data_IF_824105768495
#
_entry.id   IF_824105768495
#
_cell.length_a   1.000
_cell.length_b   1.000
_cell.length_c   1.000
_cell.angle_alpha   90.00
_cell.angle_beta   90.00
_cell.angle_gamma   90.00
#
_symmetry.space_group_name_H-M   'P 1'
#
loop_
_entity.id
_entity.type
_entity.pdbx_description
1 polymer ?
#
# COMPACT_ATOMS: atom_id res chain seq x y z
N UNK A 1 4.92 76.69 -15.50
CA UNK A 1 3.98 75.83 -15.76
C UNK A 1 4.62 74.64 -15.69
N UNK A 2 4.32 73.94 -14.46
CA UNK A 2 5.25 72.77 -13.73
C UNK A 2 4.41 71.74 -13.92
N UNK A 3 5.21 70.52 -14.83
CA UNK A 3 4.45 69.44 -15.11
C UNK A 3 4.87 68.19 -13.62
N UNK A 4 4.07 67.78 -12.69
CA UNK A 4 4.30 66.66 -12.00
C UNK A 4 4.35 65.31 -12.72
N UNK A 5 5.07 64.87 -13.02
CA UNK A 5 5.05 63.10 -12.63
C UNK A 5 4.35 62.15 -11.79
N UNK A 6 3.32 62.05 -11.91
CA UNK A 6 2.49 60.57 -10.53
C UNK A 6 3.77 59.42 -11.45
N UNK A 7 4.22 58.63 -10.65
CA UNK A 7 5.02 57.63 -10.44
C UNK A 7 3.86 56.83 -10.18
N UNK A 8 3.07 55.67 -10.78
CA UNK A 8 1.98 54.72 -10.13
C UNK A 8 3.15 53.50 -10.36
N UNK A 9 3.70 53.21 -8.61
CA UNK A 9 4.12 51.73 -8.84
C UNK A 9 2.85 50.77 -8.37
N UNK A 10 3.15 49.95 -9.61
CA UNK A 10 1.87 48.68 -9.20
C UNK A 10 3.25 47.74 -8.23
N UNK A 11 2.71 47.75 -7.36
CA UNK A 11 3.02 46.50 -6.31
C UNK A 11 2.18 45.46 -6.75
N UNK A 12 2.92 44.23 -7.30
CA UNK A 12 2.15 42.81 -7.42
C UNK A 12 2.88 42.06 -5.87
N UNK A 13 1.78 41.65 -5.64
CA UNK A 13 1.20 40.71 -4.44
C UNK A 13 1.75 39.33 -5.05
N UNK A 14 3.36 39.03 -4.49
CA UNK A 14 2.98 37.54 -5.20
C UNK A 14 2.04 36.18 -3.76
N UNK A 15 1.12 36.00 -4.01
CA UNK A 15 0.18 34.75 -3.01
C UNK A 15 1.15 33.71 -3.58
N UNK A 16 2.24 33.83 -2.56
CA UNK A 16 2.79 32.25 -2.19
C UNK A 16 1.86 30.90 -2.37
N UNK A 17 1.62 30.02 -2.58
CA UNK A 17 1.03 29.09 -2.79
C UNK A 17 1.92 28.15 -1.68
N UNK A 18 1.27 28.40 -0.39
CA UNK A 18 1.84 27.63 0.45
C UNK A 18 1.22 26.08 0.64
N UNK A 19 2.14 25.39 -0.53
CA UNK A 19 2.44 23.77 -0.11
C UNK A 19 2.37 23.33 1.48
N UNK A 20 1.19 22.33 1.53
CA UNK A 20 1.25 21.81 2.86
C UNK A 20 2.13 20.44 2.44
N UNK A 21 3.32 20.46 3.54
CA UNK A 21 4.27 19.42 3.47
C UNK A 21 3.90 17.96 3.33
N UNK A 22 4.87 16.87 2.75
CA UNK A 22 4.30 15.76 2.91
C UNK A 22 3.72 15.38 3.62
N UNK A 23 3.17 14.52 4.35
CA UNK A 23 2.46 13.70 4.97
C UNK A 23 3.31 12.13 5.23
N UNK A 24 3.85 11.26 6.50
CA UNK A 24 4.11 10.62 7.01
C UNK A 24 3.18 9.50 7.23
N UNK A 25 2.65 8.45 6.91
CA UNK A 25 1.70 7.39 7.52
C UNK A 25 2.46 6.33 7.72
N UNK A 26 2.22 6.10 9.10
CA UNK A 26 2.87 4.63 9.61
C UNK A 26 1.66 3.30 9.61
N UNK A 27 1.87 2.52 9.01
CA UNK A 27 0.40 1.29 8.82
C UNK A 27 0.85 0.27 9.61
N UNK A 28 1.97 0.53 10.88
CA UNK A 28 1.86 -0.38 12.04
C UNK A 28 0.64 -0.32 12.22
N UNK A 29 -0.57 -1.33 12.89
CA UNK A 29 -1.61 -1.78 13.38
C UNK A 29 -1.68 -2.53 14.32
N UNK A 30 -1.54 -1.68 15.06
CA UNK A 30 -1.62 -2.94 16.90
C UNK A 30 -3.01 -3.48 16.66
N UNK A 31 -4.35 -3.18 16.09
CA UNK A 31 -5.14 -3.84 16.12
C UNK A 31 -5.35 -5.05 14.81
N UNK A 32 -4.66 -5.40 14.46
CA UNK A 32 -4.37 -6.02 13.81
C UNK A 32 -5.95 -6.25 12.38
N UNK A 33 -6.60 -5.45 12.12
CA UNK A 33 -7.85 -4.68 11.16
C UNK A 33 -6.83 -4.96 9.76
N UNK A 34 -5.73 -4.23 9.32
CA UNK A 34 -4.30 -3.82 8.39
C UNK A 34 -4.51 -5.22 7.76
N UNK A 35 -4.61 -5.89 6.54
CA UNK A 35 -4.93 -7.24 6.21
C UNK A 35 -4.79 -7.01 4.53
N UNK A 36 -3.83 -8.13 4.37
CA UNK A 36 -4.05 -8.54 2.65
C UNK A 36 -4.34 -9.93 2.00
N UNK A 37 -5.88 -10.43 1.82
CA UNK A 37 -6.18 -11.67 1.60
C UNK A 37 -5.67 -12.04 0.23
N UNK A 38 -5.29 -13.16 0.36
CA UNK A 38 -5.22 -13.84 -1.07
C UNK A 38 -5.86 -15.05 -1.36
N UNK A 39 -5.95 -15.24 -2.41
CA UNK A 39 -6.97 -16.48 -3.03
C UNK A 39 -6.41 -17.18 -4.38
N UNK A 40 -6.15 -18.58 -4.50
CA UNK A 40 -5.88 -19.25 -5.02
C UNK A 40 -6.96 -20.24 -5.37
N UNK A 41 -7.47 -20.08 -6.68
CA UNK A 41 -8.99 -20.56 -7.55
C UNK A 41 -8.32 -21.39 -8.61
N UNK A 42 -8.52 -22.91 -8.37
CA UNK A 42 -8.07 -23.77 -8.94
C UNK A 42 -9.23 -24.75 -9.63
N UNK A 43 -9.54 -25.54 -10.35
CA UNK A 43 -10.48 -26.38 -10.75
C UNK A 43 -10.53 -27.24 -10.11
N UNK A 44 -9.87 -28.16 -9.28
CA UNK A 44 -10.46 -28.88 -8.43
C UNK A 44 -10.54 -28.23 -6.86
N UNK A 45 -9.83 -27.26 -6.46
CA UNK A 45 -9.54 -26.58 -4.94
C UNK A 45 -9.73 -25.37 -5.04
N UNK A 46 -9.76 -24.33 -4.11
CA UNK A 46 -10.13 -22.81 -3.72
C UNK A 46 -9.47 -22.98 -3.10
N UNK A 47 -8.04 -22.31 -2.58
CA UNK A 47 -7.65 -21.60 -1.06
C UNK A 47 -8.00 -20.17 -1.39
N UNK A 48 -8.15 -20.09 0.31
CA UNK A 48 -8.27 -18.33 0.58
C UNK A 48 -7.52 -18.12 1.71
N UNK A 49 -6.96 -16.98 1.86
CA UNK A 49 -5.97 -17.24 3.05
C UNK A 49 -5.70 -15.97 3.61
N UNK A 50 -5.51 -15.01 4.12
CA UNK A 50 -4.98 -13.62 5.04
C UNK A 50 -4.04 -13.38 5.53
N UNK A 51 -3.43 -12.35 5.52
CA UNK A 51 -1.83 -11.72 6.31
C UNK A 51 -2.54 -10.45 6.98
N UNK A 52 -2.59 -10.55 8.57
CA UNK A 52 -2.34 -9.46 9.59
C UNK A 52 -1.39 -8.27 9.50
N UNK A 53 -0.54 -9.00 9.73
CA UNK A 53 1.36 -8.51 10.20
C UNK A 53 1.45 -7.59 9.15
N UNK A 54 1.28 -6.53 8.68
CA UNK A 54 0.96 -5.08 8.14
C UNK A 54 1.74 -4.23 8.75
N UNK A 55 3.03 -3.39 8.17
CA UNK A 55 3.59 -2.74 8.92
C UNK A 55 4.57 -1.64 7.74
N UNK A 56 5.26 -0.54 8.03
CA UNK A 56 5.62 0.18 6.91
C UNK A 56 5.27 1.44 6.94
N UNK A 57 5.70 2.68 5.91
CA UNK A 57 5.52 3.90 5.85
C UNK A 57 5.37 4.33 4.81
N UNK A 58 4.27 5.29 4.31
CA UNK A 58 4.10 5.84 3.20
C UNK A 58 3.87 7.63 3.16
N UNK A 59 5.36 8.02 2.53
CA UNK A 59 4.76 9.66 2.44
C UNK A 59 3.89 10.15 1.26
N UNK A 60 3.12 10.37 1.31
CA UNK A 60 1.18 10.98 0.84
C UNK A 60 1.61 12.82 1.18
N UNK A 61 1.27 13.30 -0.24
CA UNK A 61 1.09 14.50 -0.37
C UNK A 61 -0.82 14.95 -1.10
N UNK A 62 -1.44 15.31 -0.32
CA UNK A 62 -2.59 15.60 -0.98
C UNK A 62 -2.76 16.58 -2.33
N UNK A 63 -2.03 17.21 -2.09
CA UNK A 63 -1.71 18.42 -3.17
C UNK A 63 -0.61 17.86 -4.34
N UNK A 64 0.21 16.70 -4.37
CA UNK A 64 0.67 16.15 -4.81
C UNK A 64 0.85 15.01 -5.11
N UNK A 65 -0.15 14.27 -5.20
CA UNK A 65 -0.10 12.43 -5.03
C UNK A 65 0.24 11.52 -6.21
N UNK A 66 0.50 12.46 -6.91
CA UNK A 66 1.96 11.52 -7.95
C UNK A 66 3.26 11.48 -6.93
N UNK A 67 3.96 12.34 -6.01
CA UNK A 67 4.78 12.42 -5.43
C UNK A 67 4.53 11.10 -4.56
N UNK A 68 3.65 10.19 -4.32
CA UNK A 68 3.88 9.36 -3.42
C UNK A 68 4.63 8.33 -3.43
N UNK A 69 5.65 7.97 -2.47
CA UNK A 69 6.79 6.94 -2.18
C UNK A 69 6.45 6.43 -1.14
N UNK A 70 6.76 5.00 -0.83
CA UNK A 70 6.91 4.58 0.67
C UNK A 70 6.99 2.82 0.48
N UNK A 71 7.10 2.19 1.66
CA UNK A 71 7.27 0.78 1.90
C UNK A 71 5.97 0.37 2.96
N UNK A 72 5.45 -0.57 2.29
CA UNK A 72 4.38 -1.89 2.67
C UNK A 72 5.36 -2.84 2.99
N UNK A 73 5.33 -3.55 4.09
CA UNK A 73 5.72 -4.77 4.85
C UNK A 73 4.88 -5.71 5.20
N UNK A 74 4.41 -7.24 5.04
CA UNK A 74 3.73 -7.80 5.52
C UNK A 74 4.78 -9.01 5.90
N UNK A 75 4.65 -9.34 7.37
CA UNK A 75 5.33 -10.45 8.04
C UNK A 75 4.91 -11.75 7.42
N UNK A 76 5.75 -12.72 6.86
CA UNK A 76 5.26 -14.07 6.45
C UNK A 76 4.23 -14.95 7.35
N UNK A 77 4.74 -14.76 8.61
CA UNK A 77 4.59 -15.63 9.79
C UNK A 77 3.02 -15.24 10.38
N UNK A 78 2.68 -13.95 9.65
CA UNK A 78 1.36 -14.12 9.80
C UNK A 78 0.82 -14.32 8.89
N UNK A 79 1.13 -15.15 8.04
CA UNK A 79 -0.20 -15.72 6.68
C UNK A 79 -1.04 -17.52 7.60
N UNK A 80 -2.17 -16.89 6.54
CA UNK A 80 -3.11 -17.45 8.08
C UNK A 80 -4.24 -18.11 6.52
N UNK A 81 -4.28 -19.88 6.43
CA UNK A 81 -5.39 -20.74 5.96
C UNK A 81 -5.95 -21.11 6.94
N UNK A 82 -7.34 -21.17 6.90
CA UNK A 82 -8.16 -22.39 8.13
C UNK A 82 -7.90 -23.73 8.29
N UNK A 83 -7.32 -24.28 7.46
CA UNK A 83 -6.61 -25.63 7.43
C UNK A 83 -5.32 -25.72 8.24
N UNK A 84 -5.26 -26.83 9.83
CA UNK A 84 -3.99 -26.55 10.20
C UNK A 84 -2.94 -27.17 9.17
N UNK A 85 -2.96 -27.67 8.74
CA UNK A 85 -2.26 -28.73 7.69
C UNK A 85 -1.48 -27.67 6.72
N UNK A 86 -2.70 -27.40 6.12
CA UNK A 86 -2.48 -26.30 4.70
C UNK A 86 -1.63 -25.19 5.03
N UNK A 87 -1.70 -24.65 6.55
CA UNK A 87 -0.59 -23.61 7.18
C UNK A 87 0.44 -23.81 7.01
N UNK A 88 0.61 -25.28 7.84
CA UNK A 88 2.19 -25.77 7.99
C UNK A 88 2.89 -25.87 6.85
N UNK A 89 2.02 -26.34 5.87
CA UNK A 89 2.81 -26.28 4.04
C UNK A 89 3.19 -25.00 3.70
N UNK A 90 2.42 -24.02 4.18
CA UNK A 90 2.50 -22.50 3.35
C UNK A 90 3.05 -21.91 4.25
N UNK A 91 3.92 -22.47 5.41
CA UNK A 91 4.79 -21.55 5.90
C UNK A 91 6.41 -22.66 6.01
N UNK A 92 6.03 -24.01 5.25
CA UNK A 92 7.68 -24.49 5.08
C UNK A 92 8.11 -24.23 4.03
N UNK A 93 9.65 -24.80 3.65
CA UNK A 93 10.53 -24.52 2.88
C UNK A 93 10.40 -24.38 1.00
N UNK A 94 9.27 -25.32 0.98
CA UNK A 94 8.70 -25.43 -0.31
C UNK A 94 8.07 -24.57 -0.49
N UNK A 95 7.33 -23.64 0.14
CA UNK A 95 5.86 -22.36 0.15
C UNK A 95 6.49 -21.22 0.19
N UNK A 96 6.40 -20.88 1.46
CA UNK A 96 6.74 -19.14 1.57
C UNK A 96 8.58 -19.09 2.32
N UNK A 97 8.68 -20.52 2.57
CA UNK A 97 10.21 -20.73 3.75
C UNK A 97 10.07 -19.49 4.58
N UNK A 98 9.19 -19.36 5.26
CA UNK A 98 9.31 -17.89 6.11
C UNK A 98 10.18 -17.83 7.17
N UNK A 99 10.90 -19.25 7.51
CA UNK A 99 12.01 -18.91 8.58
C UNK A 99 12.93 -18.45 7.84
N UNK A 100 13.64 -18.69 6.08
CA UNK A 100 14.15 -17.82 5.73
C UNK A 100 13.82 -16.56 4.76
N UNK A 101 13.05 -16.47 4.81
CA UNK A 101 12.05 -15.23 4.42
C UNK A 101 11.00 -14.60 5.00
N UNK A 102 11.45 -14.20 6.24
CA UNK A 102 10.62 -13.67 7.42
C UNK A 102 9.22 -12.48 6.74
N UNK A 103 9.51 -11.63 5.60
CA UNK A 103 8.76 -10.56 4.79
C UNK A 103 8.51 -10.64 3.54
N UNK A 104 7.30 -10.14 3.29
CA UNK A 104 6.94 -9.43 1.71
C UNK A 104 7.07 -8.20 2.25
N UNK A 105 7.60 -7.68 1.01
CA UNK A 105 7.87 -5.94 0.44
C UNK A 105 7.68 -5.33 -0.29
N UNK A 106 6.53 -4.27 -0.87
CA UNK A 106 6.52 -3.55 -2.09
C UNK A 106 6.97 -2.13 -1.50
N UNK A 107 7.84 -2.05 -2.25
CA UNK A 107 7.94 -0.56 -2.48
C UNK A 107 8.03 0.05 -3.65
N UNK A 108 7.06 1.41 -3.52
CA UNK A 108 6.53 2.26 -4.46
C UNK A 108 7.70 3.15 -4.76
N UNK A 109 7.30 3.01 -6.23
CA UNK A 109 8.21 4.44 -6.29
C UNK A 109 7.68 5.76 -7.03
N UNK A 110 6.06 5.27 -7.61
CA UNK A 110 5.56 6.53 -8.21
C UNK A 110 4.45 6.08 -8.58
N UNK A 111 3.82 6.88 -8.70
CA UNK A 111 2.09 6.76 -9.01
C UNK A 111 1.55 7.47 -10.25
N UNK A 112 1.16 6.27 -11.16
CA UNK A 112 1.08 6.54 -12.63
C UNK A 112 -0.69 6.57 -12.56
N UNK A 113 -0.94 7.68 -13.91
CA UNK A 113 -2.17 7.68 -14.46
C UNK A 113 -3.05 8.07 -12.81
N UNK A 114 -2.50 8.82 -12.47
CA UNK A 114 -3.41 9.61 -10.65
C UNK A 114 -4.50 10.11 -10.98
N UNK A 115 -5.77 10.00 -10.68
CA UNK A 115 -6.77 10.89 -10.86
C UNK A 115 -7.43 11.04 -9.46
N UNK A 116 -8.09 12.12 -8.55
CA UNK A 116 -8.25 12.75 -7.46
C UNK A 116 -9.82 13.10 -7.88
N UNK A 117 -10.59 12.69 -7.00
CA UNK A 117 -11.65 13.40 -6.89
C UNK A 117 -12.19 12.95 -5.93
N UNK A 118 -12.44 14.67 -4.74
CA UNK A 118 -12.28 14.74 -3.23
C UNK A 118 -11.69 14.14 -2.56
N UNK A 119 -11.74 13.57 -1.52
CA UNK A 119 -10.72 12.13 -0.69
C UNK A 119 -9.83 11.20 -0.80
N UNK A 120 -10.34 11.06 -2.35
CA UNK A 120 -10.04 9.42 -2.65
C UNK A 120 -9.04 10.15 -4.05
N UNK A 121 -7.88 9.53 -4.60
CA UNK A 121 -7.05 9.38 -5.33
C UNK A 121 -7.14 7.84 -6.24
N UNK A 122 -7.06 7.63 -7.24
CA UNK A 122 -7.16 6.12 -7.84
C UNK A 122 -5.54 6.24 -8.84
N UNK A 123 -4.72 5.91 -8.94
CA UNK A 123 -3.48 5.73 -9.86
C UNK A 123 -2.94 3.82 -9.70
N UNK A 124 -2.24 4.19 -10.28
CA UNK A 124 -1.02 2.78 -10.65
C UNK A 124 0.34 2.78 -9.92
N UNK A 125 0.17 2.45 -9.23
CA UNK A 125 1.18 2.49 -8.15
C UNK A 125 2.76 1.58 -8.93
N UNK A 126 3.75 2.17 -9.51
CA UNK A 126 4.59 1.32 -10.07
C UNK A 126 5.93 0.47 -8.67
N UNK A 127 6.29 -0.48 -8.44
CA UNK A 127 7.45 -0.13 -7.94
C UNK A 127 7.96 -1.69 -7.32
N UNK A 128 8.68 -2.31 -7.11
CA UNK A 128 9.00 -3.67 -6.69
C UNK A 128 8.27 -4.29 -5.82
N UNK A 129 8.08 -5.70 -5.78
CA UNK A 129 7.21 -6.66 -4.95
C UNK A 129 8.35 -7.70 -5.25
N UNK A 130 8.35 -7.63 -3.47
CA UNK A 130 9.73 -9.02 -3.60
C UNK A 130 9.06 -9.91 -2.49
N UNK A 131 8.54 -11.20 -3.11
CA UNK A 131 8.31 -12.43 -2.18
C UNK A 131 9.38 -13.73 -2.11
N UNK A 132 9.45 -13.91 -1.08
CA UNK A 132 10.10 -15.37 -1.13
C UNK A 132 11.56 -14.85 -1.45
N UNK A 133 12.15 -13.65 -1.28
CA UNK A 133 13.78 -13.33 -1.80
C UNK A 133 13.80 -13.22 -3.00
N UNK A 134 12.91 -13.40 -3.87
CA UNK A 134 12.68 -12.99 -5.31
C UNK A 134 11.74 -11.60 -5.70
N UNK A 135 12.53 -10.20 -6.17
CA UNK A 135 12.49 -8.76 -6.46
C UNK A 135 11.63 -8.82 -7.68
N UNK A 136 10.40 -8.36 -8.42
CA UNK A 136 9.59 -8.00 -9.35
C UNK A 136 9.16 -6.79 -9.69
N UNK A 137 9.47 -5.82 -10.61
CA UNK A 137 8.80 -4.57 -10.80
C UNK A 137 7.41 -4.92 -11.27
N UNK A 138 6.40 -4.33 -10.21
CA UNK A 138 4.97 -4.38 -11.18
C UNK A 138 4.50 -3.22 -10.65
N UNK A 139 2.89 -2.91 -11.23
CA UNK A 139 2.26 -1.60 -11.40
C UNK A 139 0.68 -2.33 -10.84
N UNK A 140 0.76 -1.55 -9.65
CA UNK A 140 -0.55 -2.62 -9.02
C UNK A 140 -1.94 -1.16 -9.49
N UNK A 141 -2.80 -1.36 -9.50
CA UNK A 141 -3.80 -0.44 -9.29
C UNK A 141 -3.95 -0.31 -8.14
N UNK A 142 -4.11 1.07 -7.03
CA UNK A 142 -4.45 1.53 -5.76
C UNK A 142 -5.85 2.69 -5.95
N UNK A 143 -6.16 2.29 -4.78
CA UNK A 143 -7.04 3.64 -4.15
C UNK A 143 -6.55 3.70 -3.01
N UNK A 144 -6.09 5.63 -2.84
CA UNK A 144 -6.19 5.93 -2.12
C UNK A 144 -6.99 6.78 -1.50
N UNK A 145 -7.36 6.64 0.11
CA UNK A 145 -8.56 7.84 0.73
C UNK A 145 -8.04 8.61 1.70
N UNK A 146 -7.38 9.86 1.58
CA UNK A 146 -7.06 10.83 2.47
C UNK A 146 -7.55 11.39 3.50
N UNK A 147 -8.36 10.65 4.51
CA UNK A 147 -8.82 11.11 5.88
C UNK A 147 -7.96 11.99 6.52
N UNK A 148 -8.44 13.42 6.16
CA UNK A 148 -7.68 14.42 7.22
C UNK A 148 -8.72 14.61 8.75
N UNK A 149 -8.36 14.87 9.56
CA UNK A 149 -8.12 14.66 11.46
C UNK A 149 -9.50 14.27 11.41
N UNK A 150 -9.21 12.58 10.74
CA UNK A 150 -10.17 11.35 11.36
C UNK A 150 -9.40 10.05 11.98
N UNK A 151 -8.21 10.36 12.43
CA UNK A 151 -7.32 9.50 12.80
C UNK A 151 -7.81 9.47 14.63
N UNK A 152 -8.70 9.93 15.22
CA UNK A 152 -9.52 10.28 16.45
C UNK A 152 -10.78 9.00 16.29
N UNK A 153 -11.24 8.98 15.08
CA UNK A 153 -12.12 8.14 14.97
C UNK A 153 -11.48 6.45 14.88
N UNK A 154 -10.23 6.34 14.52
CA UNK A 154 -9.60 5.05 14.66
C UNK A 154 -9.07 4.59 15.74
N UNK A 155 -8.13 5.34 16.40
CA UNK A 155 -7.56 5.74 17.58
C UNK A 155 -8.02 7.15 18.72
N UNK A 156 -9.12 6.33 19.59
CA UNK A 156 -9.49 7.45 20.27
C UNK A 156 -7.86 8.31 21.07
N UNK A 157 -8.61 9.35 21.46
CA UNK A 157 -7.82 10.60 22.21
C UNK A 157 -6.42 10.95 21.58
N UNK A 158 -6.37 11.07 19.99
CA UNK A 158 -5.25 10.94 18.97
C UNK A 158 -5.77 11.78 18.23
N UNK A 159 -5.23 13.01 17.81
CA UNK A 159 -5.01 13.89 16.93
C UNK A 159 -4.29 13.58 15.27
N UNK A 160 -4.72 14.06 14.29
CA UNK A 160 -4.18 13.03 13.28
C UNK A 160 -4.54 12.92 11.88
N UNK A 161 -4.53 12.47 10.55
CA UNK A 161 -4.89 12.45 9.70
C UNK A 161 -4.65 10.79 9.34
N UNK A 162 -5.05 10.10 8.66
CA UNK A 162 -5.53 8.49 7.98
C UNK A 162 -5.42 8.18 6.58
N UNK A 163 -4.44 7.90 5.87
CA UNK A 163 -4.16 7.53 4.66
C UNK A 163 -4.69 5.96 4.79
N UNK A 164 -6.25 5.52 3.55
CA UNK A 164 -6.70 4.57 3.39
C UNK A 164 -6.25 4.00 1.99
N UNK A 165 -5.70 2.91 2.25
CA UNK A 165 -5.12 1.91 0.68
C UNK A 165 -6.08 1.52 0.53
N UNK A 166 -6.22 0.84 -0.89
CA UNK A 166 -7.07 -0.33 -0.81
C UNK A 166 -5.90 -0.97 -2.23
N UNK A 167 -6.36 -2.34 -2.95
CA UNK A 167 -5.47 -3.15 -3.65
C UNK A 167 -5.72 -4.08 -4.33
N UNK A 168 -5.99 -4.28 -5.20
CA UNK A 168 -6.61 -5.55 -5.96
C UNK A 168 -6.04 -6.07 -7.16
N UNK A 169 -5.36 -6.86 -7.31
CA UNK A 169 -4.41 -7.33 -8.60
C UNK A 169 -3.68 -8.83 -7.89
N UNK A 170 -3.17 -9.49 -8.99
CA UNK A 170 -2.96 -10.60 -9.60
C UNK A 170 -1.46 -11.00 -9.70
N UNK A 171 -0.74 -11.98 -9.05
CA UNK A 171 0.63 -12.20 -9.18
C UNK A 171 0.70 -14.16 -10.18
N UNK A 172 1.82 -14.09 -10.42
CA UNK A 172 1.68 -15.77 -10.81
C UNK A 172 2.68 -16.45 -9.67
N UNK A 173 2.59 -17.60 -9.10
CA UNK A 173 3.03 -18.06 -8.33
C UNK A 173 4.34 -18.80 -8.71
N UNK A 174 4.62 -19.22 -9.70
CA UNK A 174 5.95 -19.83 -10.19
C UNK A 174 6.87 -18.52 -10.06
N UNK A 175 6.20 -17.13 -10.95
CA UNK A 175 7.20 -15.79 -10.94
C UNK A 175 8.27 -16.17 -9.59
N UNK A 176 7.57 -16.01 -8.84
CA UNK A 176 8.27 -15.84 -7.01
C UNK A 176 9.12 -16.94 -6.45
N UNK A 177 8.93 -18.11 -7.24
CA UNK A 177 9.39 -19.64 -7.00
C UNK A 177 8.69 -20.13 -5.74
N UNK A 178 7.59 -19.87 -5.95
CA UNK A 178 6.52 -20.14 -4.42
C UNK A 178 5.86 -21.97 -4.90
N UNK A 179 6.90 -22.49 -4.79
CA UNK A 179 6.67 -24.35 -5.21
C UNK A 179 6.12 -24.62 -6.84
N UNK A 180 7.01 -24.13 -7.95
CA UNK A 180 6.35 -24.03 -9.23
C UNK A 180 6.10 -25.47 -9.56
N UNK A 181 6.28 -26.28 -8.86
CA UNK A 181 6.05 -28.27 -9.24
C UNK A 181 4.92 -28.45 -8.82
N UNK A 182 3.84 -27.93 -7.84
CA UNK A 182 2.73 -27.55 -7.08
C UNK A 182 1.59 -27.81 -8.44
N UNK A 183 0.51 -28.94 -8.73
CA UNK A 183 0.01 -29.60 -10.03
C UNK A 183 -1.38 -28.04 -9.83
N UNK A 184 -1.28 -27.53 -10.91
CA UNK A 184 -1.84 -26.21 -11.45
C UNK A 184 -3.58 -26.40 -10.99
N UNK A 185 -4.00 -27.71 -11.54
CA UNK A 185 -5.50 -28.01 -11.15
C UNK A 185 -5.27 -27.85 -9.52
N UNK A 186 -5.03 -28.04 -8.75
CA UNK A 186 -5.21 -28.34 -7.48
C UNK A 186 -5.02 -26.81 -6.77
N UNK A 187 -3.44 -26.71 -6.64
CA UNK A 187 -3.01 -25.10 -6.47
C UNK A 187 -2.90 -24.17 -8.13
N UNK A 188 -3.56 -23.19 -7.44
CA UNK A 188 -3.88 -21.91 -8.86
C UNK A 188 -2.73 -21.47 -8.74
N UNK A 189 -1.48 -20.88 -10.33
CA UNK A 189 -0.27 -20.25 -10.04
C UNK A 189 -0.46 -19.39 -10.24
N UNK A 190 -2.35 -18.51 -10.66
CA UNK A 190 -2.48 -17.29 -10.44
C UNK A 190 -3.09 -16.97 -8.46
N UNK A 191 -1.72 -15.98 -8.18
CA UNK A 191 -2.63 -15.49 -6.68
C UNK A 191 -3.48 -13.96 -7.14
N UNK A 192 -4.73 -14.49 -6.87
CA UNK A 192 -5.37 -12.76 -6.84
C UNK A 192 -5.01 -12.41 -5.30
N UNK A 193 -4.72 -11.14 -5.03
CA UNK A 193 -4.19 -10.51 -3.85
C UNK A 193 -5.39 -9.18 -3.69
N UNK A 194 -5.73 -8.95 -2.52
CA UNK A 194 -6.42 -7.61 -2.20
C UNK A 194 -6.04 -7.16 -0.88
N UNK A 195 -5.35 -6.14 -1.04
CA UNK A 195 -5.50 -5.13 0.58
C UNK A 195 -6.08 -4.08 0.83
N UNK A 196 -6.13 -4.13 1.92
CA UNK A 196 -6.87 -3.37 2.90
C UNK A 196 -6.26 -2.87 4.35
N UNK A 197 -5.78 -1.79 3.93
CA UNK A 197 -4.72 -1.22 4.77
C UNK A 197 -5.39 0.18 5.23
N UNK A 198 -4.66 1.25 6.43
CA UNK A 198 -4.80 2.03 7.06
C UNK A 198 -3.68 2.50 7.75
N UNK A 199 -3.09 3.67 6.86
CA UNK A 199 -1.97 4.29 7.87
C UNK A 199 -2.27 5.46 8.60
N UNK A 200 -1.14 5.81 9.59
CA UNK A 200 -1.81 7.24 10.87
C UNK A 200 -0.71 7.78 10.29
N UNK A 201 -0.81 8.95 10.56
CA UNK A 201 -0.09 10.76 10.88
C UNK A 201 -0.72 11.59 12.01
N UNK A 202 0.22 10.96 13.11
CA UNK A 202 -0.27 11.61 14.02
C UNK A 202 0.52 13.27 13.86
N UNK A 203 -0.59 14.21 14.48
CA UNK A 203 -0.27 15.61 14.97
C UNK A 203 0.54 15.72 16.19
N UNK A 204 1.41 16.40 15.79
CA UNK A 204 2.63 16.56 17.10
C UNK A 204 1.65 17.58 18.36
#
# INVERSE_FOLDING_TARGET
MKLAFHTLMLSVAFTGVVHAAPLSFDFKDPKGVNNAVFKLDAPLEAITGSASGVSGTVTFDPANPAATAGKIMIATASLHVPNAMMKDHLQSADWMDVAKFPEITFEAKELKNVKTAGDTTTADAAGSLTIRGVTKDVSVPVKLTYLKDKLGLRVPDQKGDLLVIRASFAIQRADYGINPAAPKDKVSDTIDLTLSIAGAAPQK
#
